data_IF_607813511137
#
_entry.id   IF_607813511137
#
_cell.length_a   1.000
_cell.length_b   1.000
_cell.length_c   1.000
_cell.angle_alpha   90.00
_cell.angle_beta   90.00
_cell.angle_gamma   90.00
#
_symmetry.space_group_name_H-M   'P 1'
#
loop_
_entity.id
_entity.type
_entity.pdbx_description
1 polymer ?
#
# COMPACT_ATOMS: atom_id res chain seq x y z
N UNK A 1 8.23 -11.14 -21.38
CA UNK A 1 8.77 -10.48 -19.99
C UNK A 1 7.99 -10.15 -18.42
N UNK A 2 8.23 -10.93 -17.16
CA UNK A 2 7.78 -9.77 -15.90
C UNK A 2 8.02 -8.68 -16.17
N UNK A 3 6.85 -7.84 -15.45
CA UNK A 3 6.73 -6.07 -15.28
C UNK A 3 8.14 -5.98 -14.81
N UNK A 4 9.07 -4.89 -14.89
CA UNK A 4 9.40 -4.07 -13.83
C UNK A 4 8.96 -3.91 -12.67
N UNK A 5 7.69 -3.77 -12.99
CA UNK A 5 7.23 -3.19 -11.44
C UNK A 5 6.79 -4.69 -10.64
N UNK A 6 7.48 -5.93 -10.89
CA UNK A 6 6.80 -6.91 -10.23
C UNK A 6 7.90 -7.12 -8.90
N UNK A 7 9.51 -6.77 -9.05
CA UNK A 7 10.25 -6.73 -8.43
C UNK A 7 10.68 -8.30 -7.64
N UNK A 8 11.68 -8.76 -7.40
CA UNK A 8 12.34 -9.92 -7.14
C UNK A 8 11.25 -10.29 -5.65
N UNK A 9 11.64 -11.49 -5.29
CA UNK A 9 10.59 -11.87 -4.63
C UNK A 9 11.01 -11.52 -2.80
N UNK A 10 12.58 -11.41 -3.29
CA UNK A 10 13.37 -10.94 -1.68
C UNK A 10 12.93 -9.79 -1.74
N UNK A 11 12.70 -8.68 -3.00
CA UNK A 11 12.50 -7.31 -3.04
C UNK A 11 10.72 -7.36 -2.29
N UNK A 12 10.04 -8.18 -2.72
CA UNK A 12 8.72 -7.99 -2.49
C UNK A 12 8.43 -8.35 -1.11
N UNK A 13 9.24 -8.83 -0.38
CA UNK A 13 8.92 -9.28 1.22
C UNK A 13 9.80 -8.35 1.74
N UNK A 14 10.86 -7.41 1.34
CA UNK A 14 11.14 -6.62 1.58
C UNK A 14 10.47 -5.16 2.03
N UNK A 15 9.65 -4.84 0.89
CA UNK A 15 9.22 -3.72 0.64
C UNK A 15 7.15 -4.31 1.24
N UNK A 16 7.00 -5.34 1.42
CA UNK A 16 5.76 -5.43 2.08
C UNK A 16 5.58 -5.05 3.37
N UNK A 17 6.71 -4.99 4.24
CA UNK A 17 6.81 -4.92 5.56
C UNK A 17 6.26 -3.32 5.69
N UNK A 18 6.80 -2.30 5.27
CA UNK A 18 6.81 -0.97 4.62
C UNK A 18 5.27 -0.99 4.20
N UNK A 19 4.48 -1.28 3.30
CA UNK A 19 3.22 -1.74 2.76
C UNK A 19 2.95 -1.61 4.30
N UNK A 20 2.63 -2.51 4.61
CA UNK A 20 1.71 -3.57 6.03
C UNK A 20 1.87 -2.39 7.07
N UNK A 21 2.92 -1.86 7.27
CA UNK A 21 3.24 -0.77 8.52
C UNK A 21 2.34 0.58 8.11
N UNK A 22 2.47 0.90 6.66
CA UNK A 22 1.65 2.14 6.07
C UNK A 22 -0.18 1.93 6.52
N UNK A 23 -0.84 0.40 6.01
CA UNK A 23 -2.17 0.12 6.01
C UNK A 23 -2.19 -0.35 7.69
N UNK A 24 -1.37 -0.17 8.75
CA UNK A 24 -1.82 -0.84 9.69
C UNK A 24 -1.91 0.63 10.92
N UNK A 25 -1.22 1.67 10.29
CA UNK A 25 -1.86 2.94 10.99
C UNK A 25 -3.17 3.74 10.76
N UNK A 26 -3.34 3.36 9.60
CA UNK A 26 -4.80 3.91 9.06
C UNK A 26 -6.17 2.51 9.51
N UNK A 27 -5.27 1.99 9.88
CA UNK A 27 -6.80 -0.06 10.05
C UNK A 27 -7.57 0.51 11.02
N UNK A 28 -7.68 1.45 12.36
CA UNK A 28 -8.35 1.86 13.07
C UNK A 28 -9.27 2.83 12.95
N UNK A 29 -9.53 3.29 11.29
CA UNK A 29 -10.11 3.70 10.62
C UNK A 29 -11.49 2.75 9.67
N UNK A 30 -11.02 1.83 9.92
CA UNK A 30 -11.92 0.46 9.21
C UNK A 30 -13.29 0.23 10.53
N UNK A 31 -14.26 0.09 10.13
CA UNK A 31 -15.23 -0.62 10.72
C UNK A 31 -15.90 -1.02 9.87
N UNK A 32 -16.43 -2.35 10.32
CA UNK A 32 -17.32 -3.16 9.37
C UNK A 32 -18.08 -4.28 10.00
N UNK A 33 -18.44 -5.24 9.60
CA UNK A 33 -19.27 -6.85 10.32
C UNK A 33 -18.03 -7.18 10.41
N UNK A 34 -18.57 -8.62 11.20
CA UNK A 34 -17.67 -9.23 12.17
C UNK A 34 -16.73 -10.23 10.85
N UNK A 35 -17.54 -10.59 9.79
CA UNK A 35 -16.90 -11.04 8.66
C UNK A 35 -15.91 -10.27 8.34
N UNK A 36 -16.10 -9.09 7.78
CA UNK A 36 -15.22 -8.47 6.87
C UNK A 36 -13.99 -8.21 7.96
N UNK A 37 -14.02 -7.87 9.00
CA UNK A 37 -12.97 -7.40 10.05
C UNK A 37 -12.27 -8.49 10.01
N UNK A 38 -12.42 -10.10 10.45
CA UNK A 38 -12.05 -11.39 9.97
C UNK A 38 -11.44 -11.35 8.43
N UNK A 39 -11.73 -11.12 7.58
CA UNK A 39 -11.45 -11.08 6.32
C UNK A 39 -9.84 -10.45 6.32
N UNK A 40 -10.03 -8.65 6.97
CA UNK A 40 -9.44 -7.81 6.96
C UNK A 40 -7.68 -8.15 8.06
N UNK A 41 -8.34 -8.83 9.13
CA UNK A 41 -7.19 -9.54 9.67
C UNK A 41 -6.46 -10.41 9.13
N UNK A 42 -6.93 -11.19 8.55
CA UNK A 42 -6.39 -12.02 8.30
C UNK A 42 -5.30 -12.11 6.90
N UNK A 43 -5.77 -11.10 6.08
CA UNK A 43 -5.24 -10.17 5.49
C UNK A 43 -3.62 -9.41 5.78
N UNK A 44 -3.27 -8.91 7.08
CA UNK A 44 -2.98 -8.61 7.65
C UNK A 44 -1.77 -9.15 8.29
N UNK A 45 -2.45 -10.49 9.00
CA UNK A 45 -1.64 -11.71 9.45
C UNK A 45 -0.37 -12.31 8.55
N UNK A 46 -1.45 -12.69 7.24
CA UNK A 46 -0.63 -13.04 6.04
C UNK A 46 0.47 -12.03 5.46
N UNK A 47 0.16 -10.86 5.56
CA UNK A 47 1.04 -10.09 4.55
C UNK A 47 2.03 -9.87 5.67
N UNK A 48 2.13 -10.12 6.72
CA UNK A 48 2.45 -9.72 7.97
C UNK A 48 3.72 -10.90 8.05
N UNK A 49 3.25 -11.91 7.68
CA UNK A 49 4.50 -13.64 7.76
C UNK A 49 5.69 -13.67 6.24
N UNK A 50 3.88 -13.16 5.22
CA UNK A 50 5.13 -12.88 3.99
C UNK A 50 6.34 -12.04 4.10
N UNK A 51 5.74 -10.82 5.00
CA UNK A 51 7.04 -9.80 4.72
C UNK A 51 8.31 -10.62 6.08
N UNK A 52 7.88 -11.58 6.99
CA UNK A 52 8.60 -12.07 7.60
C UNK A 52 9.79 -13.26 7.12
N UNK A 53 9.31 -13.51 5.62
CA UNK A 53 10.01 -14.49 4.97
C UNK A 53 9.09 -15.86 4.99
N UNK A 54 7.99 -16.21 5.83
CA UNK A 54 7.10 -16.92 5.72
C UNK A 54 6.13 -17.19 4.86
N UNK A 55 5.29 -18.37 4.56
CA UNK A 55 4.54 -19.00 3.52
C UNK A 55 5.17 -18.11 1.68
N UNK A 56 4.28 -18.57 1.16
CA UNK A 56 4.18 -18.49 -0.48
C UNK A 56 3.66 -16.92 -1.12
N UNK A 57 4.65 -16.76 -2.70
CA UNK A 57 4.00 -15.77 -2.99
C UNK A 57 2.94 -16.44 -4.09
N UNK A 58 2.86 -17.51 -4.50
CA UNK A 58 1.74 -18.10 -4.52
C UNK A 58 0.59 -18.45 -4.35
N UNK A 59 1.02 -18.70 -2.74
CA UNK A 59 -0.22 -18.76 -1.64
C UNK A 59 -1.07 -17.81 -1.44
N UNK A 60 -0.37 -16.03 -0.91
CA UNK A 60 -1.03 -15.02 -1.26
C UNK A 60 -1.20 -14.53 -2.62
N UNK A 61 -0.94 -14.66 -3.51
CA UNK A 61 -1.49 -14.08 -4.61
C UNK A 61 -2.85 -14.74 -4.95
N UNK A 62 -3.35 -15.92 -4.48
CA UNK A 62 -4.37 -17.06 -4.53
C UNK A 62 -5.13 -15.63 -3.64
N UNK A 63 -5.25 -15.26 -2.92
CA UNK A 63 -5.82 -14.87 -1.64
C UNK A 63 -6.16 -12.66 -1.89
N UNK A 64 -5.20 -12.71 -2.79
CA UNK A 64 -5.11 -11.27 -2.97
C UNK A 64 -6.10 -11.06 -3.32
N UNK A 65 -7.51 -11.12 -3.55
CA UNK A 65 -8.84 -10.54 -4.13
C UNK A 65 -9.43 -10.33 -2.88
N UNK A 66 -9.15 -11.11 -1.26
CA UNK A 66 -10.50 -10.93 -0.51
C UNK A 66 -10.41 -10.08 0.32
N UNK A 67 -9.08 -9.30 0.79
CA UNK A 67 -9.39 -7.78 1.15
C UNK A 67 -10.20 -6.90 0.61
N UNK A 68 -10.12 -6.92 -0.48
CA UNK A 68 -10.42 -6.01 -2.17
C UNK A 68 -11.57 -6.16 -1.65
N UNK A 69 -12.13 -7.10 -1.53
CA UNK A 69 -14.09 -7.63 -1.16
C UNK A 69 -14.36 -7.29 -0.32
N UNK A 70 -13.75 -7.67 0.84
CA UNK A 70 -14.13 -7.07 2.44
C UNK A 70 -13.62 -5.23 2.30
N UNK A 71 -13.48 -4.90 1.69
CA UNK A 71 -13.62 -3.44 1.85
C UNK A 71 -14.37 -2.63 1.58
N UNK A 72 -15.66 -3.52 0.80
CA UNK A 72 -16.75 -2.71 0.24
C UNK A 72 -17.69 -2.74 1.24
N UNK A 73 -17.64 -3.78 2.46
CA UNK A 73 -18.60 -3.47 3.74
C UNK A 73 -17.81 -2.38 4.73
N UNK A 74 -17.03 -2.17 4.75
CA UNK A 74 -16.78 -0.48 5.54
C UNK A 74 -17.61 0.48 5.63
N UNK A 75 -18.08 1.22 6.66
CA UNK A 75 -18.98 1.97 7.47
C UNK A 75 -19.05 3.09 6.62
N UNK A 76 -17.57 3.64 6.67
CA UNK A 76 -17.19 4.94 5.82
C UNK A 76 -16.38 4.77 4.43
N UNK A 77 -16.19 5.84 3.98
CA UNK A 77 -15.31 6.15 3.11
C UNK A 77 -13.82 6.20 3.13
N UNK A 78 -14.06 6.24 4.76
CA UNK A 78 -11.97 6.88 5.58
C UNK A 78 -11.62 5.39 5.21
N UNK A 79 -12.85 4.33 6.30
CA UNK A 79 -12.54 2.88 6.08
C UNK A 79 -12.70 2.16 4.69
N UNK A 80 -13.01 2.19 3.90
CA UNK A 80 -12.88 1.76 2.82
C UNK A 80 -11.53 1.76 2.02
N UNK A 81 -10.85 3.23 2.66
CA UNK A 81 -9.46 3.70 2.02
C UNK A 81 -8.56 2.92 2.65
N UNK A 82 -8.98 2.84 4.28
CA UNK A 82 -8.05 1.98 4.60
C UNK A 82 -7.73 0.31 4.60
N UNK A 83 -9.29 0.05 4.35
CA UNK A 83 -9.28 -1.02 3.78
C UNK A 83 -8.50 -1.86 2.63
N UNK A 84 -8.57 -0.96 1.63
CA UNK A 84 -7.65 -0.90 0.36
C UNK A 84 -6.81 -0.35 0.24
N UNK A 85 -5.99 0.08 1.12
CA UNK A 85 -4.38 0.14 1.77
C UNK A 85 -4.29 -1.12 1.90
N UNK A 86 -4.62 -1.89 2.93
CA UNK A 86 -3.68 -3.38 3.52
C UNK A 86 -4.72 -4.46 2.11
N UNK A 87 -5.66 -4.43 1.00
CA UNK A 87 -5.85 -4.89 0.25
C UNK A 87 -4.38 -5.01 -0.68
N UNK A 88 -3.86 -3.69 -0.84
CA UNK A 88 -2.73 -3.26 -1.70
C UNK A 88 -1.42 -4.21 -0.99
N UNK A 89 -1.45 -3.98 0.46
CA UNK A 89 -0.14 -4.68 1.12
C UNK A 89 -0.51 -6.18 0.69
N UNK A 90 -1.53 -6.92 0.82
CA UNK A 90 -1.25 -8.16 0.54
C UNK A 90 -1.14 -8.89 -1.03
N UNK A 91 -1.43 -7.46 -1.48
CA UNK A 91 -1.48 -7.54 -3.04
C UNK A 91 0.22 -7.58 -2.94
N UNK A 92 1.39 -6.97 -2.23
CA UNK A 92 2.19 -6.98 -2.60
C UNK A 92 3.14 -8.24 -3.06
N UNK A 93 2.91 -9.56 -2.60
CA UNK A 93 3.21 -10.97 -3.04
C UNK A 93 3.33 -11.09 -4.43
N UNK A 94 2.39 -10.36 -5.13
CA UNK A 94 2.17 -10.46 -6.65
C UNK A 94 2.76 -9.85 -7.29
N UNK A 95 3.02 -8.07 -7.12
CA UNK A 95 3.59 -7.47 -7.54
C UNK A 95 4.55 -6.43 -6.87
N UNK A 96 5.31 -6.11 -6.57
CA UNK A 96 6.32 -5.09 -5.36
C UNK A 96 5.82 -3.48 -5.87
N UNK A 97 5.19 -3.12 -7.14
CA UNK A 97 4.57 -1.59 -6.97
C UNK A 97 3.36 -1.54 -6.13
N UNK A 98 2.69 -3.03 -5.56
CA UNK A 98 1.73 -2.51 -4.99
C UNK A 98 1.68 -1.32 -3.40
N UNK A 99 2.97 -1.90 -3.16
CA UNK A 99 3.75 -1.24 -2.19
C UNK A 99 3.57 0.25 -1.82
N UNK A 100 3.40 1.18 -3.08
CA UNK A 100 2.98 2.66 -3.17
C UNK A 100 1.49 2.35 -2.98
N UNK A 101 0.85 1.82 -3.72
CA UNK A 101 -0.20 1.81 -4.00
C UNK A 101 -1.53 1.99 -2.12
N UNK A 102 -0.74 0.64 -1.15
CA UNK A 102 -1.12 0.99 0.10
C UNK A 102 -0.92 2.20 1.17
N UNK A 103 0.92 2.58 0.37
CA UNK A 103 1.01 4.17 1.29
C UNK A 103 -0.28 5.11 1.07
N UNK A 104 0.01 5.09 -0.68
CA UNK A 104 -1.41 5.92 -1.26
C UNK A 104 -2.63 5.82 -0.56
N UNK A 105 -3.17 4.52 -0.62
CA UNK A 105 -4.48 4.08 -0.19
C UNK A 105 -4.57 4.82 1.36
N UNK A 106 -3.24 4.43 2.31
CA UNK A 106 -3.54 5.19 3.71
C UNK A 106 -3.50 6.56 3.79
N UNK A 107 -2.75 7.18 3.14
CA UNK A 107 -2.67 8.82 2.99
C UNK A 107 -4.41 9.08 2.37
N UNK A 108 -4.82 8.44 1.43
CA UNK A 108 -6.54 8.77 1.30
C UNK A 108 -6.99 8.47 2.71
N UNK A 109 -6.99 7.37 3.07
CA UNK A 109 -7.99 7.19 4.63
C UNK A 109 -7.98 8.41 5.24
N UNK A 110 -6.62 9.20 5.31
CA UNK A 110 -6.52 10.29 6.90
C UNK A 110 -6.49 11.48 5.77
N UNK A 111 -6.91 11.57 4.23
CA UNK A 111 -7.45 12.61 3.84
C UNK A 111 -9.12 12.61 3.77
N UNK A 112 -9.90 11.78 4.08
CA UNK A 112 -11.38 11.57 4.30
C UNK A 112 -11.96 11.65 6.07
N UNK A 113 -10.75 11.89 6.90
CA UNK A 113 -10.96 12.37 8.11
C UNK A 113 -11.92 13.71 8.89
N UNK A 114 -11.50 14.14 9.22
CA UNK A 114 -12.32 15.61 9.52
C UNK A 114 -11.28 16.54 9.42
N UNK A 115 -11.83 17.42 8.64
CA UNK A 115 -10.99 18.74 7.82
C UNK A 115 -10.86 20.15 8.62
N UNK A 116 -10.90 19.60 9.72
CA UNK A 116 -10.90 20.64 11.40
C UNK A 116 -8.82 20.29 11.10
N UNK A 117 -8.29 19.38 10.50
CA UNK A 117 -7.32 18.81 10.66
C UNK A 117 -6.09 19.45 9.83
N UNK A 118 -5.56 20.50 9.70
CA UNK A 118 -4.62 20.78 9.26
C UNK A 118 -3.49 19.88 8.85
N UNK A 119 -2.92 19.84 7.95
CA UNK A 119 -1.65 19.03 6.95
C UNK A 119 -1.33 17.83 7.89
N UNK A 120 -2.48 16.95 8.24
CA UNK A 120 -2.89 15.54 7.91
C UNK A 120 -2.51 14.41 7.09
N UNK A 121 -2.53 15.13 5.74
CA UNK A 121 -1.65 14.21 4.77
C UNK A 121 -0.35 14.52 4.75
N UNK A 122 -0.19 15.96 4.87
CA UNK A 122 1.41 15.90 4.79
C UNK A 122 1.80 15.03 6.22
N UNK A 123 1.52 14.77 7.12
CA UNK A 123 2.16 14.45 8.49
C UNK A 123 1.96 12.96 8.49
N UNK A 124 0.75 12.15 7.65
CA UNK A 124 1.12 10.60 7.07
C UNK A 124 2.32 10.75 6.30
N UNK A 125 2.48 11.17 4.97
CA UNK A 125 3.41 11.11 4.18
C UNK A 125 4.91 11.24 4.95
N UNK A 126 4.91 11.96 5.85
CA UNK A 126 6.02 12.04 6.80
C UNK A 126 6.21 11.38 7.32
N UNK A 127 5.61 10.55 8.02
CA UNK A 127 5.43 9.46 8.67
C UNK A 127 5.82 8.36 8.30
N UNK A 128 5.58 7.99 6.91
CA UNK A 128 5.61 6.96 6.07
C UNK A 128 6.61 6.69 5.35
N UNK A 129 7.63 7.98 5.04
CA UNK A 129 8.78 8.25 4.52
C UNK A 129 9.52 7.50 6.17
N UNK A 130 9.07 8.17 7.06
CA UNK A 130 10.40 7.77 8.72
C UNK A 130 10.19 6.89 8.99
N UNK A 131 8.82 5.53 7.73
CA UNK A 131 9.18 4.35 8.52
C UNK A 131 9.39 3.30 7.45
N UNK A 132 10.14 3.76 6.42
CA UNK A 132 11.78 3.54 5.41
C UNK A 132 12.64 3.40 5.96
N UNK A 133 13.43 1.84 6.02
CA UNK A 133 14.90 1.45 6.13
C UNK A 133 15.37 1.82 4.47
N UNK A 134 16.47 1.78 4.90
CA UNK A 134 17.70 2.01 3.68
C UNK A 134 17.06 0.53 2.52
N UNK A 135 17.22 -0.41 2.85
CA UNK A 135 16.63 -1.78 2.21
C UNK A 135 15.48 -1.40 1.22
N UNK A 136 14.22 -1.22 2.16
CA UNK A 136 13.30 -0.76 1.22
C UNK A 136 13.04 0.72 0.32
N UNK A 137 13.95 1.54 0.46
CA UNK A 137 14.48 2.70 -0.32
C UNK A 137 14.99 2.06 -1.49
N UNK A 138 15.81 1.29 -1.31
CA UNK A 138 16.65 0.94 -1.99
C UNK A 138 15.72 -0.13 -3.21
N UNK A 139 14.81 -0.70 -2.51
CA UNK A 139 13.85 -1.94 -3.62
C UNK A 139 12.92 -1.01 -4.14
N UNK A 140 12.23 -0.16 -3.32
CA UNK A 140 11.45 0.67 -3.76
C UNK A 140 12.03 1.95 -5.04
N UNK A 141 13.12 2.42 -5.48
CA UNK A 141 13.88 2.83 -6.22
C UNK A 141 13.86 2.20 -7.43
N UNK A 142 13.59 0.58 -7.54
CA UNK A 142 13.56 -0.33 -8.36
C UNK A 142 12.45 -0.52 -9.45
N UNK A 143 11.47 0.69 -8.93
CA UNK A 143 9.97 0.56 -9.53
C UNK A 143 10.36 1.85 -10.64
N UNK A 144 9.67 1.86 -11.44
CA UNK A 144 9.34 2.76 -12.43
C UNK A 144 8.49 4.23 -11.87
N UNK A 145 8.75 5.32 -12.43
CA UNK A 145 8.30 6.37 -11.96
C UNK A 145 6.50 6.21 -12.50
N UNK A 146 5.42 6.72 -11.25
CA UNK A 146 3.94 6.71 -11.81
C UNK A 146 3.42 7.28 -13.47
N UNK A 147 2.84 5.99 -14.32
CA UNK A 147 2.52 6.51 -15.29
C UNK A 147 3.84 6.03 -16.29
N UNK A 148 4.85 5.46 -16.47
CA UNK A 148 6.21 5.46 -17.53
C UNK A 148 6.21 3.95 -17.74
N UNK A 149 5.25 3.46 -17.46
CA UNK A 149 5.56 1.70 -17.51
C UNK A 149 3.86 0.60 -17.36
N UNK A 150 2.92 0.78 -17.83
CA UNK A 150 1.14 0.34 -18.08
C UNK A 150 1.20 -1.52 -17.98
N UNK A 151 2.68 -1.93 -17.37
CA UNK A 151 2.31 -3.34 -17.15
C UNK A 151 2.37 -3.48 -16.15
N UNK A 152 1.27 -2.52 -15.32
CA UNK A 152 1.39 -2.79 -13.51
C UNK A 152 0.64 -1.77 -12.84
N UNK A 153 0.53 -2.03 -11.61
CA UNK A 153 -0.53 -0.76 -10.91
C UNK A 153 0.07 0.72 -11.13
N UNK A 154 1.18 0.77 -11.75
CA UNK A 154 1.77 2.39 -11.36
C UNK A 154 1.64 2.89 -13.08
N UNK A 155 0.44 1.85 -13.90
CA UNK A 155 0.45 2.56 -15.45
C UNK A 155 -0.75 3.58 -15.02
N UNK A 156 -1.63 3.75 -16.10
CA UNK A 156 -2.46 5.28 -16.57
C UNK A 156 -3.56 4.76 -15.67
N UNK A 157 -3.68 4.35 -14.83
CA UNK A 157 -5.09 3.30 -14.19
C UNK A 157 -5.71 4.68 -12.89
N UNK A 158 -5.77 3.81 -11.87
CA UNK A 158 -6.77 4.29 -10.73
C UNK A 158 -5.51 5.33 -9.63
N UNK A 159 -4.33 4.35 -9.66
CA UNK A 159 -3.09 5.03 -8.75
C UNK A 159 -2.67 6.41 -9.54
N UNK A 160 -3.01 6.50 -10.34
CA UNK A 160 -2.29 7.84 -11.39
C UNK A 160 -2.85 9.22 -11.39
N UNK A 161 -4.20 9.03 -10.51
CA UNK A 161 -4.93 9.96 -10.48
C UNK A 161 -5.53 10.46 -9.04
N UNK A 162 -5.45 11.66 -8.92
CA UNK A 162 -6.09 12.44 -7.53
C UNK A 162 -5.30 11.99 -6.57
N UNK A 163 -5.16 12.19 -5.51
CA UNK A 163 -4.98 11.77 -4.13
C UNK A 163 -3.54 11.20 -4.37
N UNK A 164 -4.16 10.14 -4.58
CA UNK A 164 -3.64 8.40 -4.90
C UNK A 164 -1.94 9.00 -6.14
N UNK A 165 -2.66 9.30 -7.28
CA UNK A 165 -1.03 9.33 -7.93
C UNK A 165 -0.38 10.52 -7.52
N UNK A 166 -0.68 12.08 -6.59
CA UNK A 166 0.05 12.97 -5.98
C UNK A 166 0.95 12.33 -5.01
N UNK A 167 0.33 11.18 -4.21
CA UNK A 167 0.79 10.79 -3.09
C UNK A 167 2.26 9.88 -3.70
N UNK A 168 2.17 9.06 -4.60
CA UNK A 168 2.71 8.53 -5.47
C UNK A 168 4.04 8.94 -5.74
N UNK A 169 3.68 10.03 -6.50
CA UNK A 169 4.82 11.34 -7.27
C UNK A 169 5.55 11.29 -6.43
N UNK A 170 4.83 12.19 -5.14
CA UNK A 170 5.89 12.37 -4.08
C UNK A 170 6.36 11.83 -3.28
N UNK A 171 6.23 10.45 -2.99
CA UNK A 171 6.56 9.50 -1.96
C UNK A 171 8.00 8.95 -3.09
N UNK A 172 7.56 8.83 -4.24
CA UNK A 172 8.68 8.73 -5.32
C UNK A 172 9.93 9.74 -5.16
N UNK A 173 9.86 11.08 -5.41
CA UNK A 173 10.82 11.88 -5.08
C UNK A 173 11.20 12.18 -3.98
N UNK A 174 10.65 12.02 -2.98
CA UNK A 174 11.50 11.40 -1.68
C UNK A 174 12.07 10.70 -1.31
N UNK A 175 11.97 9.13 -2.17
CA UNK A 175 12.55 8.02 -1.96
C UNK A 175 13.35 8.19 -3.23
N UNK A 176 13.37 8.58 -4.04
CA UNK A 176 14.69 9.00 -4.93
C UNK A 176 15.99 9.74 -4.05
N UNK A 177 15.26 10.77 -3.14
CA UNK A 177 16.28 12.16 -2.49
C UNK A 177 16.78 13.48 -3.67
N UNK A 178 15.52 13.04 -4.55
CA UNK A 178 15.41 14.69 -5.21
C UNK A 178 14.50 15.21 -4.88
N UNK A 179 15.42 15.90 -3.80
CA UNK A 179 14.21 17.21 -2.71
C UNK A 179 14.74 17.65 -1.52
N UNK A 180 16.15 17.82 -1.52
CA UNK A 180 16.92 18.49 -0.45
C UNK A 180 17.43 18.99 -1.50
#
# INVERSE_FOLDING_TARGET
MASVQTLSEADRRVVARWALACAEHVLPLFEADAAAEAEIRDAVDRTRAYSAGEGSSAGEIRKRLIAGRAAKAASSPAGTAAARSVAQAAAVAHMGAHALGAAAYAVKAVSLTDAATPDHVQQEIDWQVAQLTDRERAALRLLPPLGSDASGPLGEGLLARGILGDTIRQLQSRISGEGQ
#
